data_IF_868761871755
#
_entry.id   IF_868761871755
#
_cell.length_a   1.000
_cell.length_b   1.000
_cell.length_c   1.000
_cell.angle_alpha   90.00
_cell.angle_beta   90.00
_cell.angle_gamma   90.00
#
_symmetry.space_group_name_H-M   'P 1'
#
loop_
_entity.id
_entity.type
_entity.pdbx_description
1 polymer ?
#
# COMPACT_ATOMS: atom_id res chain seq x y z
N UNK A 1 7.09 2.63 14.07
CA UNK A 1 7.85 2.34 12.50
C UNK A 1 6.14 1.77 12.07
N UNK A 2 5.53 2.68 10.92
CA UNK A 2 4.72 2.38 10.34
C UNK A 2 4.74 2.52 8.87
N UNK A 3 4.36 1.73 7.73
CA UNK A 3 4.30 1.72 6.24
C UNK A 3 2.99 2.48 5.65
N UNK A 4 3.30 3.79 5.55
CA UNK A 4 2.31 4.23 4.28
C UNK A 4 2.64 3.54 2.94
N UNK A 5 1.39 2.79 2.26
CA UNK A 5 1.23 2.00 1.67
C UNK A 5 1.18 2.35 -0.08
N UNK A 6 0.37 4.16 0.47
CA UNK A 6 -0.30 4.55 -0.45
C UNK A 6 -0.01 6.05 -0.64
N UNK A 7 0.94 6.53 -1.26
CA UNK A 7 1.52 8.19 -0.88
C UNK A 7 1.01 8.65 -2.35
N UNK A 8 0.11 9.29 -2.59
CA UNK A 8 -0.59 9.31 -4.52
C UNK A 8 0.75 10.43 -4.66
N UNK A 9 1.12 11.41 -4.00
CA UNK A 9 2.04 12.41 -4.19
C UNK A 9 3.40 12.95 -3.16
N UNK A 10 4.32 13.43 -3.71
CA UNK A 10 5.30 13.72 -2.27
C UNK A 10 5.56 15.22 -3.42
N UNK A 11 4.82 16.14 -2.95
CA UNK A 11 5.43 17.74 -3.35
C UNK A 11 5.46 18.25 -2.24
N UNK A 12 6.36 19.39 -2.44
CA UNK A 12 7.20 20.36 -2.17
C UNK A 12 6.81 20.51 -0.46
N UNK A 13 5.46 20.66 -0.16
CA UNK A 13 5.05 20.20 0.94
C UNK A 13 5.57 19.36 1.66
N UNK A 14 4.77 18.36 1.33
CA UNK A 14 5.43 16.96 1.86
C UNK A 14 6.88 17.09 2.45
N UNK A 15 7.45 16.74 1.18
CA UNK A 15 9.18 16.89 1.53
C UNK A 15 9.68 18.02 2.40
N UNK A 16 9.18 19.25 2.47
CA UNK A 16 9.49 20.27 3.22
C UNK A 16 9.25 19.60 4.57
N UNK A 17 8.33 19.22 5.03
CA UNK A 17 7.66 18.64 6.73
C UNK A 17 8.49 16.96 6.30
N UNK A 18 8.73 16.48 6.04
CA UNK A 18 9.01 15.04 5.98
C UNK A 18 9.28 14.44 7.59
N UNK A 19 10.38 15.29 8.17
CA UNK A 19 10.79 15.17 9.33
C UNK A 19 9.82 14.97 10.23
N UNK A 20 8.92 16.46 10.30
CA UNK A 20 8.01 16.32 11.18
C UNK A 20 6.79 15.42 10.88
N UNK A 21 6.45 15.09 9.74
CA UNK A 21 5.20 14.17 9.30
C UNK A 21 5.65 12.74 10.38
N UNK A 22 7.15 12.32 9.81
CA UNK A 22 7.59 11.44 10.51
C UNK A 22 7.83 11.16 12.20
N UNK A 23 7.88 12.49 12.91
CA UNK A 23 7.74 12.38 14.40
C UNK A 23 6.41 12.10 14.36
N UNK A 24 5.47 13.05 14.57
CA UNK A 24 4.58 12.96 14.41
C UNK A 24 2.91 11.99 14.05
N UNK A 25 2.98 11.46 13.11
CA UNK A 25 2.47 10.11 12.71
C UNK A 25 2.99 9.06 13.18
N UNK A 26 4.23 8.83 13.39
CA UNK A 26 4.74 7.15 13.48
C UNK A 26 4.71 6.65 12.40
N UNK A 27 4.65 7.25 10.82
CA UNK A 27 4.97 6.24 9.57
C UNK A 27 6.35 6.27 9.28
N UNK A 28 7.15 5.49 9.02
CA UNK A 28 8.86 5.89 9.16
C UNK A 28 8.88 5.93 7.62
N UNK A 29 8.43 5.15 6.54
CA UNK A 29 8.72 4.67 5.04
C UNK A 29 7.01 4.88 4.30
N UNK A 30 7.39 5.77 3.39
CA UNK A 30 6.34 6.19 1.81
C UNK A 30 6.76 5.50 0.79
N UNK A 31 5.28 4.56 0.44
CA UNK A 31 5.19 4.21 -0.98
C UNK A 31 4.84 5.18 -2.44
N UNK A 32 5.06 5.79 -2.83
CA UNK A 32 4.98 6.28 -4.39
C UNK A 32 4.22 5.19 -5.66
N UNK A 33 3.10 5.46 -5.65
CA UNK A 33 2.72 4.75 -7.35
C UNK A 33 2.78 5.54 -8.40
N UNK A 34 3.74 5.74 -9.42
CA UNK A 34 4.25 6.52 -10.27
C UNK A 34 3.34 5.94 -11.61
N UNK A 35 2.40 6.37 -12.25
CA UNK A 35 1.73 6.13 -14.07
C UNK A 35 2.52 6.11 -15.29
N UNK A 36 3.33 7.25 -15.08
CA UNK A 36 4.28 7.31 -16.08
C UNK A 36 5.60 7.72 -15.81
N UNK A 37 6.24 7.69 -17.52
CA UNK A 37 8.04 7.40 -17.43
C UNK A 37 8.85 8.85 -16.39
N UNK A 38 7.56 9.84 -17.22
CA UNK A 38 8.29 11.64 -16.06
C UNK A 38 8.06 11.44 -14.36
N UNK A 39 6.94 10.60 -14.33
CA UNK A 39 6.66 10.67 -13.08
C UNK A 39 7.27 9.39 -12.07
N UNK A 40 8.02 8.23 -12.85
CA UNK A 40 9.37 7.41 -12.28
C UNK A 40 10.07 8.33 -12.25
N UNK A 41 10.59 8.44 -12.94
CA UNK A 41 12.13 9.82 -13.07
C UNK A 41 12.05 10.43 -11.80
N UNK A 42 10.72 11.66 -11.50
CA UNK A 42 10.65 12.03 -10.11
C UNK A 42 10.83 11.16 -8.77
N UNK A 43 10.34 10.79 -9.22
CA UNK A 43 10.48 9.20 -8.11
C UNK A 43 11.45 8.90 -7.64
N UNK A 44 12.18 8.41 -8.50
CA UNK A 44 13.83 7.90 -8.73
C UNK A 44 14.55 9.19 -8.30
N UNK A 45 14.45 10.52 -8.43
CA UNK A 45 15.16 11.57 -7.58
C UNK A 45 14.93 11.74 -6.68
N UNK A 46 13.28 11.58 -6.02
CA UNK A 46 13.26 11.66 -4.95
C UNK A 46 13.77 10.34 -4.10
N UNK A 47 13.82 9.39 -4.31
CA UNK A 47 13.75 8.29 -3.34
C UNK A 47 15.41 7.63 -3.03
N UNK A 48 16.23 8.56 -3.87
CA UNK A 48 17.50 8.75 -4.25
C UNK A 48 18.20 9.92 -3.18
N UNK A 49 16.68 10.76 -2.61
CA UNK A 49 17.19 11.60 -2.02
C UNK A 49 16.82 11.66 -0.43
N UNK A 50 15.81 11.00 -0.13
CA UNK A 50 15.15 10.40 1.26
C UNK A 50 15.18 9.36 0.91
N UNK A 51 15.59 8.59 1.80
CA UNK A 51 15.97 7.30 2.35
C UNK A 51 14.63 6.51 2.80
N UNK A 52 13.52 7.23 3.11
CA UNK A 52 12.32 6.49 3.53
C UNK A 52 11.48 6.43 2.83
N UNK A 53 11.74 7.18 1.26
CA UNK A 53 10.78 6.90 0.30
C UNK A 53 11.23 5.91 -0.87
N UNK A 54 9.91 5.06 -1.13
CA UNK A 54 10.52 4.08 -1.86
C UNK A 54 9.20 4.08 -3.07
N UNK A 55 9.29 3.23 -3.80
CA UNK A 55 8.19 3.66 -5.26
C UNK A 55 7.88 2.41 -5.90
N UNK A 56 6.93 1.85 -6.54
CA UNK A 56 6.53 0.86 -6.86
C UNK A 56 6.35 1.18 -8.54
N UNK A 57 6.61 0.82 -10.16
CA UNK A 57 6.68 0.50 -11.42
C UNK A 57 5.68 0.13 -12.31
N UNK A 58 4.85 0.82 -12.97
CA UNK A 58 3.91 0.26 -13.35
C UNK A 58 4.55 -1.04 -14.35
N UNK A 59 3.95 -2.73 -14.58
CA UNK A 59 4.87 -3.29 -14.74
C UNK A 59 5.00 -3.62 -16.64
N UNK A 60 4.05 -2.28 -17.43
CA UNK A 60 4.59 -2.16 -18.81
C UNK A 60 5.75 -1.18 -19.27
N UNK A 61 6.25 -0.57 -17.86
CA UNK A 61 7.32 -0.27 -17.31
C UNK A 61 8.52 -0.62 -16.47
N UNK A 62 8.46 -2.07 -16.33
CA UNK A 62 9.41 -2.31 -15.24
C UNK A 62 10.94 -2.27 -15.85
N UNK A 63 11.33 -2.15 -17.27
CA UNK A 63 12.84 -1.74 -17.55
C UNK A 63 13.41 -0.75 -16.59
N UNK A 64 12.91 0.53 -16.43
CA UNK A 64 13.05 1.47 -15.60
C UNK A 64 12.80 1.75 -13.77
N UNK A 65 13.04 0.24 -13.34
CA UNK A 65 13.09 -0.27 -12.09
C UNK A 65 14.72 0.02 -11.60
N UNK A 66 14.84 1.25 -10.38
CA UNK A 66 15.85 1.03 -9.61
C UNK A 66 15.66 -0.10 -8.63
N UNK A 67 17.14 -0.10 -8.00
CA UNK A 67 16.91 -0.57 -6.90
C UNK A 67 16.00 -0.38 -5.63
N UNK A 68 15.79 0.87 -5.66
CA UNK A 68 14.38 1.52 -4.49
C UNK A 68 13.23 1.33 -5.17
N UNK A 69 12.59 0.74 -6.21
CA UNK A 69 11.54 0.09 -6.83
C UNK A 69 11.32 -1.35 -5.46
N UNK A 70 10.31 -0.81 -5.20
CA UNK A 70 9.53 -2.11 -4.05
C UNK A 70 8.84 -2.71 -4.52
N UNK A 71 8.14 -2.53 -5.34
CA UNK A 71 6.93 -3.36 -6.31
C UNK A 71 6.74 -3.29 -7.67
N UNK A 72 5.92 -3.76 -8.31
CA UNK A 72 5.44 -3.39 -9.30
C UNK A 72 3.67 -3.47 -9.46
N UNK A 73 3.37 -2.39 -10.20
CA UNK A 73 1.74 -1.86 -10.18
C UNK A 73 1.31 -2.76 -11.76
N UNK A 74 -0.16 -2.61 -11.65
CA UNK A 74 -1.02 -3.09 -12.60
C UNK A 74 -1.99 -1.96 -12.70
N UNK A 75 -1.63 -1.40 -14.32
CA UNK A 75 -2.71 0.27 -14.51
C UNK A 75 -3.79 -0.29 -15.73
N UNK A 76 -3.41 -1.78 -16.11
CA UNK A 76 -4.55 -2.22 -17.19
C UNK A 76 -4.53 -3.43 -17.08
N UNK A 77 -5.76 -4.27 -17.45
CA UNK A 77 -6.09 -5.18 -17.51
C UNK A 77 -4.93 -5.95 -18.66
N UNK A 78 -4.18 -5.46 -19.56
CA UNK A 78 -3.28 -6.10 -20.64
C UNK A 78 -2.01 -6.21 -19.92
N UNK A 79 -1.62 -5.85 -19.27
CA UNK A 79 -0.60 -5.46 -18.62
C UNK A 79 0.06 -6.93 -18.10
N UNK A 80 -0.91 -7.95 -17.62
CA UNK A 80 -1.62 -9.05 -16.41
C UNK A 80 -0.38 -10.50 -17.39
N UNK A 81 0.24 -10.26 -18.29
CA UNK A 81 1.04 -11.59 -19.11
C UNK A 81 1.77 -11.96 -18.77
N UNK A 82 3.25 -11.66 -18.00
CA UNK A 82 4.00 -12.09 -17.65
C UNK A 82 4.26 -11.35 -15.43
N UNK A 83 3.19 -12.11 -15.07
CA UNK A 83 3.89 -11.70 -13.36
C UNK A 83 4.90 -11.64 -13.02
N UNK A 84 5.61 -10.75 -12.09
CA UNK A 84 7.15 -10.86 -11.64
C UNK A 84 6.72 -11.89 -10.23
N UNK A 85 7.81 -12.63 -10.55
CA UNK A 85 8.03 -13.76 -8.97
C UNK A 85 8.71 -13.06 -8.26
N UNK A 86 9.49 -12.34 -8.19
CA UNK A 86 10.23 -11.22 -7.18
C UNK A 86 9.87 -10.61 -6.61
N UNK A 87 9.11 -9.39 -6.91
CA UNK A 87 8.69 -8.29 -6.36
C UNK A 87 7.23 -8.48 -5.92
N UNK A 88 6.41 -7.61 -5.00
CA UNK A 88 5.31 -7.60 -4.72
C UNK A 88 3.77 -6.91 -6.08
N UNK A 89 2.77 -7.11 -6.27
CA UNK A 89 2.25 -6.78 -7.15
C UNK A 89 1.32 -5.06 -6.57
N UNK A 90 1.08 -4.10 -6.90
CA UNK A 90 0.03 -3.15 -6.46
C UNK A 90 -0.72 -2.94 -7.08
N UNK A 91 -1.70 -3.44 -7.26
CA UNK A 91 -3.13 -2.91 -7.96
C UNK A 91 -4.31 -2.21 -7.21
N UNK A 92 -4.94 -1.03 -7.68
CA UNK A 92 -6.44 -0.52 -7.57
C UNK A 92 -7.43 -1.83 -7.60
N UNK A 93 -8.31 -1.44 -6.77
CA UNK A 93 -9.64 -2.48 -6.44
C UNK A 93 -10.54 -2.35 -7.55
N UNK A 94 -10.53 -1.10 -8.39
CA UNK A 94 -11.40 -0.58 -9.42
C UNK A 94 -10.73 -2.00 -10.58
N UNK A 95 -9.67 -2.60 -10.76
CA UNK A 95 -9.24 -2.83 -11.62
C UNK A 95 -9.08 -4.44 -11.68
N UNK A 96 -9.58 -5.27 -10.16
CA UNK A 96 -9.97 -6.52 -9.60
C UNK A 96 -11.34 -6.85 -10.84
N UNK A 97 -11.29 -7.71 -11.70
CA UNK A 97 -12.17 -8.57 -12.28
C UNK A 97 -11.89 -10.21 -11.70
N UNK A 98 -13.10 -10.72 -12.44
CA UNK A 98 -12.67 -12.64 -12.22
C UNK A 98 -11.48 -12.82 -13.09
N UNK A 99 -10.96 -12.13 -14.16
CA UNK A 99 -9.97 -12.23 -14.79
C UNK A 99 -8.68 -11.85 -14.20
N UNK A 100 -9.06 -11.05 -13.52
CA UNK A 100 -7.65 -10.44 -12.73
C UNK A 100 -7.27 -11.55 -11.82
N UNK A 101 -8.36 -11.17 -11.07
CA UNK A 101 -8.30 -12.21 -9.79
C UNK A 101 -7.43 -13.45 -9.94
N UNK A 102 -7.89 -14.03 -11.27
CA UNK A 102 -7.93 -15.80 -11.62
C UNK A 102 -6.38 -15.31 -12.02
N UNK A 103 -5.75 -14.41 -12.80
CA UNK A 103 -3.84 -14.46 -13.01
C UNK A 103 -3.24 -14.03 -11.79
N UNK A 104 -3.44 -13.20 -10.62
CA UNK A 104 -2.91 -12.78 -9.30
C UNK A 104 -2.91 -14.00 -8.73
N UNK A 105 -3.90 -14.95 -8.92
CA UNK A 105 -3.69 -16.49 -8.69
C UNK A 105 -2.22 -16.84 -8.14
N UNK A 106 -1.19 -17.16 -6.82
CA UNK A 106 -0.44 -17.45 -6.49
C UNK A 106 0.81 -16.47 -6.62
N UNK A 107 0.62 -14.94 -6.70
CA UNK A 107 1.37 -13.41 -6.53
C UNK A 107 1.13 -13.44 -5.24
N UNK A 108 2.03 -12.24 -4.51
CA UNK A 108 1.88 -12.03 -3.30
C UNK A 108 1.48 -10.49 -3.70
N UNK A 109 0.91 -8.94 -3.21
CA UNK A 109 1.13 -7.84 -3.70
C UNK A 109 0.01 -7.39 -2.09
N UNK A 110 -0.48 -6.07 -2.39
CA UNK A 110 -0.89 -5.26 -1.64
C UNK A 110 -2.62 -4.74 -3.12
N UNK A 111 -3.53 -4.34 -2.34
CA UNK A 111 -5.17 -4.18 -3.01
C UNK A 111 -4.87 -2.50 -2.48
N UNK A 112 -4.81 -1.36 -3.31
CA UNK A 112 -5.35 -0.41 -3.26
C UNK A 112 -7.23 0.50 -3.14
N UNK A 113 -7.22 0.99 -2.52
CA UNK A 113 -8.67 1.25 -1.93
C UNK A 113 -9.19 0.35 -2.33
N UNK A 114 -9.41 -0.70 -1.39
CA UNK A 114 -10.36 -2.17 -1.39
C UNK A 114 -11.69 -1.63 -0.91
N UNK A 115 -13.09 -2.00 -1.49
CA UNK A 115 -13.95 -1.62 -0.94
C UNK A 115 -14.92 -3.12 -0.40
N UNK A 116 -14.34 -4.26 -0.56
CA UNK A 116 -14.55 -5.52 -0.40
C UNK A 116 -13.55 -6.52 -0.14
N UNK A 117 -13.61 -7.77 0.76
CA UNK A 117 -12.77 -8.19 1.07
C UNK A 117 -12.73 -9.41 -0.25
N UNK A 118 -11.22 -9.68 -0.60
CA UNK A 118 -10.70 -10.29 -1.94
C UNK A 118 -10.46 -11.67 -1.49
N UNK A 119 -11.03 -12.43 -1.12
CA UNK A 119 -10.87 -13.56 -0.55
C UNK A 119 -9.84 -14.66 -1.33
N UNK A 120 -10.03 -14.81 -2.52
CA UNK A 120 -9.99 -15.69 -3.60
C UNK A 120 -7.77 -15.27 -4.09
N UNK A 121 -7.36 -13.81 -3.31
CA UNK A 121 -6.63 -13.65 -3.36
C UNK A 121 -5.55 -13.83 -1.92
N UNK A 122 -5.22 -14.82 -1.62
CA UNK A 122 -4.36 -15.31 -0.09
C UNK A 122 -3.14 -14.68 -0.16
N UNK A 123 -2.05 -14.30 -1.09
CA UNK A 123 -1.36 -13.36 -1.07
C UNK A 123 -1.31 -12.03 -1.14
N UNK A 124 -2.63 -11.28 -1.15
CA UNK A 124 -2.55 -10.11 -1.17
C UNK A 124 -3.15 -9.41 0.15
N UNK A 125 -2.40 -8.53 0.74
CA UNK A 125 -2.94 -7.27 1.71
C UNK A 125 -3.86 -6.34 1.09
N UNK A 126 -4.93 -5.82 2.10
CA UNK A 126 -6.18 -4.86 1.51
C UNK A 126 -5.50 -3.61 2.31
N UNK A 127 -5.27 -2.62 2.02
CA UNK A 127 -4.70 -1.48 1.74
C UNK A 127 -6.06 -0.46 2.28
N UNK A 128 -5.86 -0.55 3.84
CA UNK A 128 -7.02 0.40 4.58
C UNK A 128 -6.34 1.63 4.68
N UNK A 129 -7.60 2.80 4.74
CA UNK A 129 -7.10 3.97 5.45
C UNK A 129 -8.45 4.81 5.03
N UNK A 130 -8.67 5.86 5.37
CA UNK A 130 -9.60 7.20 5.81
C UNK A 130 -11.37 7.04 4.54
N UNK A 131 -10.12 6.92 3.21
CA UNK A 131 -10.94 7.27 1.72
C UNK A 131 -11.69 5.30 1.91
N UNK A 132 -11.48 4.69 2.94
CA UNK A 132 -12.39 3.32 2.25
C UNK A 132 -12.71 2.38 3.52
N UNK A 133 -12.16 2.53 4.66
CA UNK A 133 -12.62 1.91 5.45
C UNK A 133 -14.33 1.99 5.58
N UNK A 134 -14.83 2.63 5.61
CA UNK A 134 -16.44 3.24 5.42
C UNK A 134 -17.09 2.03 4.77
N UNK A 135 -16.38 1.36 3.55
CA UNK A 135 -17.10 0.76 2.65
C UNK A 135 -16.99 -0.85 3.26
N UNK A 136 -16.22 -0.97 4.00
CA UNK A 136 -16.80 -2.43 4.75
C UNK A 136 -17.70 -2.67 5.99
N UNK A 137 -18.12 -3.50 5.69
CA UNK A 137 -19.29 -3.57 7.20
C UNK A 137 -18.62 -4.23 7.90
N UNK A 138 -19.39 -3.67 9.16
CA UNK A 138 -18.57 -4.24 10.57
C UNK A 138 -18.44 -5.70 10.52
N UNK A 139 -19.45 -6.39 10.41
CA UNK A 139 -18.91 -7.63 10.27
C UNK A 139 -18.33 -8.05 9.74
N UNK A 140 -17.45 -7.82 8.18
CA UNK A 140 -16.94 -8.17 7.67
C UNK A 140 -15.57 -7.78 8.51
N UNK A 141 -15.31 -6.68 8.75
CA UNK A 141 -14.10 -6.43 9.58
C UNK A 141 -14.01 -7.30 10.49
N UNK A 142 -15.14 -7.69 11.30
CA UNK A 142 -15.24 -8.20 12.60
C UNK A 142 -14.27 -9.73 12.17
N UNK A 143 -14.70 -10.32 11.29
CA UNK A 143 -14.22 -11.94 10.61
C UNK A 143 -12.77 -11.63 10.19
N UNK A 144 -12.64 -10.48 9.40
CA UNK A 144 -11.43 -10.33 8.47
C UNK A 144 -9.92 -10.68 8.99
N UNK A 145 -9.00 -11.43 9.11
CA UNK A 145 -7.69 -11.80 9.70
C UNK A 145 -7.11 -10.29 9.57
N UNK A 146 -6.62 -9.89 10.90
CA UNK A 146 -5.55 -8.50 10.60
C UNK A 146 -4.30 -8.94 9.59
N UNK A 147 -3.63 -10.45 9.70
CA UNK A 147 -2.64 -10.35 9.05
C UNK A 147 -2.78 -10.06 7.65
N UNK A 148 -4.23 -9.81 6.92
CA UNK A 148 -4.43 -9.39 5.83
C UNK A 148 -4.47 -7.36 5.80
N UNK A 149 -4.18 -6.93 6.23
CA UNK A 149 -4.39 -5.49 6.63
C UNK A 149 -3.05 -4.31 6.41
N UNK A 150 -2.99 -3.70 5.92
CA UNK A 150 -1.76 -2.50 5.78
C UNK A 150 -2.54 -1.10 5.64
N UNK A 151 -1.82 -0.38 6.37
CA UNK A 151 -2.31 0.87 6.30
C UNK A 151 -1.77 2.10 4.99
N UNK A 152 -2.97 2.74 4.69
CA UNK A 152 -2.92 3.80 3.84
C UNK A 152 -3.41 5.12 4.40
N UNK A 153 -2.68 6.25 4.37
CA UNK A 153 -2.59 7.67 4.07
C UNK A 153 -4.06 8.12 2.57
N UNK A 154 -3.62 7.82 1.34
CA UNK A 154 -3.67 8.73 0.67
C UNK A 154 -3.95 10.05 0.34
N UNK A 155 -2.83 10.77 1.26
CA UNK A 155 -1.79 12.00 0.97
C UNK A 155 -2.38 12.57 -0.47
N UNK A 156 -2.65 13.60 -0.74
CA UNK A 156 -3.30 14.87 0.16
C UNK A 156 -4.60 14.65 0.74
N UNK A 157 -5.17 13.82 -0.44
CA UNK A 157 -6.74 13.75 0.25
C UNK A 157 -7.06 13.17 1.36
N UNK A 158 -6.02 12.79 2.06
CA UNK A 158 -6.24 11.58 3.46
C UNK A 158 -5.09 12.08 3.87
N UNK A 159 -4.94 12.90 5.28
CA UNK A 159 -3.40 13.28 6.05
C UNK A 159 -3.06 12.33 6.61
N UNK A 160 -1.78 11.70 7.39
CA UNK A 160 -1.30 10.97 7.80
C UNK A 160 -1.78 10.69 9.38
N UNK A 161 -2.75 11.75 9.51
CA UNK A 161 -3.14 11.79 11.06
C UNK A 161 -4.44 11.05 11.39
N UNK A 162 -5.25 10.92 9.74
CA UNK A 162 -6.30 10.14 9.47
C UNK A 162 -6.00 8.78 9.90
N UNK A 163 -4.66 8.13 9.85
CA UNK A 163 -4.49 6.45 9.92
C UNK A 163 -5.38 6.05 11.19
N UNK A 164 -5.07 7.28 12.15
CA UNK A 164 -4.94 6.90 13.41
C UNK A 164 -7.03 6.42 13.35
N UNK A 165 -7.71 6.99 12.66
CA UNK A 165 -9.17 7.17 12.67
C UNK A 165 -9.73 5.89 12.02
N UNK A 166 -8.73 5.59 11.15
CA UNK A 166 -9.01 4.11 10.50
C UNK A 166 -8.55 3.06 11.34
N UNK A 167 -7.74 3.33 11.76
CA UNK A 167 -6.92 2.29 13.27
C UNK A 167 -8.40 1.76 13.79
N UNK A 168 -8.67 3.11 14.33
CA UNK A 168 -9.97 2.78 15.67
C UNK A 168 -10.86 1.98 15.04
N UNK A 169 -11.57 2.68 13.52
CA UNK A 169 -12.75 1.67 13.47
C UNK A 169 -12.78 0.39 12.94
N UNK A 170 -11.03 -0.43 12.86
CA UNK A 170 -10.59 -1.43 12.66
C UNK A 170 -10.90 -2.22 14.10
N UNK A 171 -10.24 -1.13 14.68
CA UNK A 171 -9.50 -1.70 16.24
C UNK A 171 -11.41 -2.18 17.37
N UNK A 172 -12.38 -0.92 16.94
CA UNK A 172 -13.83 -1.60 17.10
C UNK A 172 -14.48 -2.74 17.02
N UNK A 173 -14.31 -2.66 15.35
CA UNK A 173 -14.82 -3.70 14.81
C UNK A 173 -14.11 -4.91 15.05
N UNK A 174 -12.83 -5.15 15.20
CA UNK A 174 -12.10 -6.39 15.68
C UNK A 174 -12.06 -6.67 17.32
N UNK A 175 -12.43 -5.88 17.56
CA UNK A 175 -12.32 -5.66 19.38
C UNK A 175 -10.57 -6.12 19.64
N UNK A 176 -10.14 -5.39 18.79
CA UNK A 176 -8.58 -5.80 19.34
C UNK A 176 -7.98 -4.21 19.55
N UNK A 177 -6.94 -4.30 20.18
CA UNK A 177 -6.04 -2.53 20.74
C UNK A 177 -5.46 -2.36 19.46
N UNK A 178 -5.78 -0.70 19.42
CA UNK A 178 -5.16 -0.17 18.49
C UNK A 178 -3.81 -0.62 17.82
N UNK A 179 -2.94 -0.77 18.73
CA UNK A 179 -1.75 -1.01 19.01
C UNK A 179 -1.13 -1.98 18.33
N UNK A 180 -2.12 -3.53 18.31
CA UNK A 180 -2.27 -4.46 17.96
C UNK A 180 -2.67 -4.28 16.51
N UNK A 181 -3.13 -3.82 15.99
CA UNK A 181 -3.48 -3.12 14.81
C UNK A 181 -2.41 -2.71 13.86
N UNK A 182 -1.80 -1.52 14.04
CA UNK A 182 -0.41 -0.82 13.69
C UNK A 182 0.50 -1.88 13.61
N UNK A 183 0.87 -2.65 14.79
CA UNK A 183 1.68 -3.27 15.05
C UNK A 183 1.80 -4.46 13.90
N UNK A 184 0.55 -5.21 13.79
CA UNK A 184 0.31 -5.88 12.49
C UNK A 184 0.63 -5.88 11.36
N UNK A 185 -0.29 -4.66 11.45
CA UNK A 185 -0.09 -3.99 9.57
C UNK A 185 1.43 -3.62 8.88
N UNK A 186 2.21 -3.00 10.13
CA UNK A 186 3.36 -2.38 10.29
C UNK A 186 4.43 -3.76 9.21
N UNK A 187 3.94 -4.88 10.29
CA UNK A 187 4.70 -6.33 10.32
C UNK A 187 4.54 -6.64 8.90
N UNK A 188 3.19 -6.81 8.45
CA UNK A 188 2.98 -7.36 7.06
C UNK A 188 3.30 -6.19 6.02
N UNK A 189 3.09 -5.07 5.95
CA UNK A 189 3.85 -4.12 4.62
C UNK A 189 5.49 -4.58 5.26
N UNK A 190 6.21 -4.08 6.29
CA UNK A 190 8.00 -4.66 6.29
C UNK A 190 8.37 -6.53 5.46
N UNK A 191 7.34 -7.28 5.62
CA UNK A 191 7.51 -8.57 5.14
C UNK A 191 7.35 -8.56 3.93
N UNK A 192 5.66 -7.88 3.42
CA UNK A 192 5.06 -7.73 2.10
C UNK A 192 7.21 -7.30 0.93
N UNK A 193 7.39 -5.82 1.36
CA UNK A 193 8.35 -4.94 0.91
C UNK A 193 9.67 -5.98 0.52
N UNK A 194 9.86 -6.67 1.70
CA UNK A 194 11.37 -7.15 2.05
C UNK A 194 12.53 -6.58 3.04
N UNK A 195 11.83 -5.45 3.53
CA UNK A 195 12.39 -4.81 4.58
C UNK A 195 12.47 -5.65 6.13
N UNK A 196 12.00 -6.85 6.03
CA UNK A 196 11.98 -7.90 7.24
C UNK A 196 11.71 -9.32 6.56
N UNK A 197 12.84 -10.10 7.00
CA UNK A 197 12.02 -11.21 6.78
C UNK A 197 11.27 -11.96 7.91
N UNK A 198 10.39 -12.72 7.25
CA UNK A 198 9.42 -13.62 7.54
C UNK A 198 9.90 -14.83 8.27
#
# INVERSE_FOLDING_TARGET
MTIDVNLCRADETFLADIEEIMEESMVQMFILHPKTISEIEEAQEIADEYESIFYSVPLSLQDNASSKCVAYSIRSEGESMLLPIEKPIVIEAELLNDAMITKLSGSRGIILNPTQEYTSLEGFYLAMGSGNVGAFETEVLSQMSMDKIVLQSTYPSHGFEEIMECVKVISNAMFRPEQSIIARATKSSLELFGFRKR
#
